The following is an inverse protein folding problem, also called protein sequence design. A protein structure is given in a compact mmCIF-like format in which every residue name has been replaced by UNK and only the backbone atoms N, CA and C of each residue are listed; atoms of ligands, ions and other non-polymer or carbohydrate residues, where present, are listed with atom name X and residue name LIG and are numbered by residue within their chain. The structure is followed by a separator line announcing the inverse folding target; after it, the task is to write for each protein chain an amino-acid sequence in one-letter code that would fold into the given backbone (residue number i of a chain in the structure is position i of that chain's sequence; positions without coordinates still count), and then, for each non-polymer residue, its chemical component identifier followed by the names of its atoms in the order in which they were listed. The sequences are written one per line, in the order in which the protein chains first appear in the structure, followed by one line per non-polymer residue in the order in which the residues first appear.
data_IF_150817392128
#
_entry.id   IF_150817392128
#
_cell.length_a   1.000
_cell.length_b   1.000
_cell.length_c   1.000
_cell.angle_alpha   90.00
_cell.angle_beta   90.00
_cell.angle_gamma   90.00
#
_symmetry.space_group_name_H-M   'P 1'
#
loop_
_entity.id
_entity.type
_entity.pdbx_description
1 polymer ?
#
# COMPACT_ATOMS: atom_id res chain seq x y z
N UNK A 1 -24.37 18.92 5.79
CA UNK A 1 -24.09 18.30 4.46
C UNK A 1 -23.26 17.29 4.64
N UNK A 2 -22.83 15.86 4.62
CA UNK A 2 -21.90 14.94 4.78
C UNK A 2 -21.42 15.00 3.64
N UNK A 3 -19.81 15.43 3.68
CA UNK A 3 -19.25 15.07 2.05
C UNK A 3 -18.54 13.66 2.11
N UNK A 4 -19.40 12.76 1.34
CA UNK A 4 -19.01 11.48 1.13
C UNK A 4 -17.57 11.72 0.58
N UNK A 5 -16.73 11.59 1.39
CA UNK A 5 -14.94 11.57 1.08
C UNK A 5 -15.02 10.54 0.05
N UNK A 6 -15.29 10.19 -1.46
CA UNK A 6 -15.17 8.77 -2.54
C UNK A 6 -13.75 8.59 -1.90
N UNK A 7 -12.73 7.71 -1.05
CA UNK A 7 -11.65 7.38 -1.49
C UNK A 7 -11.53 5.87 -2.45
N UNK A 8 -10.94 6.74 -3.67
CA UNK A 8 -10.98 6.08 -4.94
C UNK A 8 -10.05 4.09 -4.76
N UNK A 9 -9.00 4.67 -3.62
CA UNK A 9 -7.90 3.74 -3.36
C UNK A 9 -7.93 3.46 -1.91
N UNK A 10 -9.00 2.83 -1.13
CA UNK A 10 -8.59 2.61 0.41
C UNK A 10 -7.28 1.46 0.61
N UNK A 11 -6.38 2.02 0.33
CA UNK A 11 -5.41 0.88 0.34
C UNK A 11 -5.22 0.67 1.78
N UNK A 12 -5.61 1.35 2.69
CA UNK A 12 -5.58 1.02 4.22
C UNK A 12 -6.51 -0.23 4.11
N UNK A 13 -7.71 0.11 3.62
CA UNK A 13 -9.12 -1.29 3.60
C UNK A 13 -8.77 -2.14 3.25
N UNK A 14 -7.57 -2.24 2.47
CA UNK A 14 -7.14 -3.58 1.28
C UNK A 14 -6.94 -5.20 2.21
N UNK A 15 -7.60 -5.41 3.00
CA UNK A 15 -6.89 -6.10 4.39
C UNK A 15 -6.48 -7.52 4.34
N UNK A 16 -6.56 -7.47 2.67
CA UNK A 16 -6.21 -9.15 2.21
C UNK A 16 -4.97 -8.94 1.43
N UNK A 17 -4.90 -7.64 0.54
CA UNK A 17 -3.64 -7.45 0.50
C UNK A 17 -2.58 -7.22 1.36
N UNK A 18 -3.00 -6.35 2.12
CA UNK A 18 -2.20 -5.94 3.17
C UNK A 18 -1.19 -7.32 3.83
N UNK A 19 -2.15 -8.42 4.19
CA UNK A 19 -1.96 -9.73 5.02
C UNK A 19 -0.99 -10.73 4.17
N UNK A 20 -1.42 -10.52 3.18
CA UNK A 20 -0.72 -11.11 1.79
C UNK A 20 0.89 -10.43 1.41
N UNK A 21 1.04 -9.19 1.72
CA UNK A 21 1.72 -8.22 1.32
C UNK A 21 3.10 -8.59 2.49
N UNK A 22 2.59 -8.99 3.33
CA UNK A 22 3.05 -8.52 5.22
C UNK A 22 3.59 -10.06 5.45
N UNK A 23 2.98 -11.09 4.86
CA UNK A 23 3.44 -12.38 4.89
C UNK A 23 4.52 -12.49 3.82
N UNK A 24 4.40 -12.09 2.62
CA UNK A 24 5.42 -12.44 1.68
C UNK A 24 6.88 -11.70 1.61
N UNK A 25 6.87 -10.21 2.61
CA UNK A 25 7.98 -9.58 2.92
C UNK A 25 8.36 -10.44 4.19
N UNK A 26 7.69 -10.90 4.60
CA UNK A 26 7.79 -11.65 5.97
C UNK A 26 9.12 -12.93 5.72
N UNK A 27 8.23 -13.52 4.66
CA UNK A 27 9.00 -14.91 4.18
C UNK A 27 10.68 -14.84 3.40
N UNK A 28 10.64 -13.73 2.84
CA UNK A 28 11.73 -13.96 2.06
C UNK A 28 12.88 -13.06 2.37
N UNK A 29 13.88 -13.73 1.83
CA UNK A 29 15.51 -13.09 2.00
C UNK A 29 15.24 -11.68 1.67
N UNK A 30 16.34 -10.67 2.87
CA UNK A 30 15.97 -9.46 2.19
C UNK A 30 16.36 -8.73 1.30
N UNK A 31 17.11 -8.87 0.21
CA UNK A 31 17.14 -8.37 -1.01
C UNK A 31 15.80 -9.01 -1.82
N UNK A 32 15.42 -10.24 -1.84
CA UNK A 32 13.76 -10.51 -2.40
C UNK A 32 12.81 -9.21 -1.91
N UNK A 33 12.61 -9.51 -0.76
CA UNK A 33 11.94 -8.91 0.08
C UNK A 33 11.47 -7.01 -0.13
N UNK A 34 12.63 -6.85 -0.59
CA UNK A 34 13.24 -5.52 -0.69
C UNK A 34 12.45 -5.23 -2.30
N UNK A 35 12.93 -5.86 -3.44
CA UNK A 35 12.93 -6.04 -4.56
C UNK A 35 11.04 -6.14 -4.73
N UNK A 36 10.60 -7.04 -3.99
CA UNK A 36 9.28 -6.90 -4.34
C UNK A 36 8.31 -5.89 -3.69
N UNK A 37 8.82 -5.48 -2.26
CA UNK A 37 8.29 -4.22 -1.70
C UNK A 37 8.37 -2.85 -2.73
N UNK A 38 9.18 -2.65 -3.74
CA UNK A 38 9.20 -1.91 -4.41
C UNK A 38 8.35 -1.81 -5.74
N UNK A 39 7.99 -3.06 -6.55
CA UNK A 39 7.07 -3.78 -6.66
C UNK A 39 6.03 -3.57 -6.74
N UNK A 40 5.73 -3.99 -4.77
CA UNK A 40 4.28 -3.53 -4.55
C UNK A 40 3.73 -1.98 -5.16
N UNK A 41 4.56 -1.11 -4.25
CA UNK A 41 4.17 0.61 -4.13
C UNK A 41 4.45 0.87 -5.50
N UNK A 42 5.47 0.75 -6.41
CA UNK A 42 5.21 0.99 -8.01
C UNK A 42 4.19 0.42 -8.56
N UNK A 43 3.74 -0.30 -8.72
CA UNK A 43 2.00 -0.91 -9.14
C UNK A 43 1.22 -0.11 -8.51
N UNK A 44 1.04 -0.04 -7.33
CA UNK A 44 -0.44 0.58 -6.78
C UNK A 44 0.24 1.88 -7.13
N UNK A 45 0.96 2.83 -6.98
CA UNK A 45 1.26 4.04 -7.85
C UNK A 45 0.84 4.70 -9.11
N UNK A 46 1.41 3.45 -9.66
CA UNK A 46 1.18 3.74 -11.24
C UNK A 46 -0.93 3.67 -11.07
N UNK A 47 -1.10 2.80 -10.65
CA UNK A 47 -3.03 3.27 -10.34
C UNK A 47 -3.42 3.90 -10.21
N UNK A 48 -3.18 4.55 -9.00
CA UNK A 48 -3.41 5.83 -8.10
C UNK A 48 -3.44 6.88 -9.63
N UNK A 49 -2.04 7.11 -10.00
CA UNK A 49 -1.48 7.90 -11.51
C UNK A 49 -2.75 7.93 -12.68
N UNK A 50 -2.87 6.96 -12.83
CA UNK A 50 -3.72 6.48 -14.17
C UNK A 50 -5.28 6.92 -13.49
N UNK A 51 -5.54 7.30 -12.22
CA UNK A 51 -6.96 7.37 -11.74
C UNK A 51 -7.40 8.97 -11.51
N UNK A 52 -5.85 9.48 -11.78
CA UNK A 52 -5.93 11.26 -11.72
C UNK A 52 -5.55 11.76 -9.91
N UNK A 53 -5.36 10.69 -9.40
CA UNK A 53 -5.35 11.25 -8.02
C UNK A 53 -3.81 12.03 -7.94
N UNK A 54 -4.35 13.12 -7.20
CA UNK A 54 -3.04 14.05 -6.69
C UNK A 54 -1.73 13.56 -6.12
N UNK A 55 -0.87 13.65 -5.88
CA UNK A 55 1.08 13.36 -5.34
C UNK A 55 0.53 12.97 -3.97
N UNK A 56 -0.10 13.95 -3.39
CA UNK A 56 -0.27 13.41 -2.27
C UNK A 56 -0.70 13.21 -1.51
N UNK A 57 -2.24 13.11 -2.54
CA UNK A 57 -3.37 11.15 -1.98
C UNK A 57 -2.53 10.50 -2.24
N UNK A 58 -1.69 9.98 -3.35
CA UNK A 58 -1.22 9.08 -3.60
C UNK A 58 0.08 9.03 -2.48
N UNK A 59 0.76 10.06 -2.28
CA UNK A 59 1.95 9.77 -1.12
C UNK A 59 1.41 9.08 0.10
N UNK A 60 0.25 10.25 0.47
CA UNK A 60 -0.57 9.59 1.98
C UNK A 60 -1.33 8.33 2.32
N UNK A 61 -1.61 7.84 0.95
CA UNK A 61 -2.40 6.66 0.58
C UNK A 61 -1.09 5.37 1.07
N UNK A 62 -0.32 5.15 0.02
CA UNK A 62 0.91 4.88 0.23
C UNK A 62 1.81 4.62 1.56
N UNK A 63 1.78 5.44 2.22
CA UNK A 63 2.56 5.65 3.41
C UNK A 63 1.17 4.94 4.42
N UNK A 64 0.04 4.98 4.45
CA UNK A 64 -0.95 4.46 5.33
C UNK A 64 -0.58 2.62 5.03
N UNK A 65 -0.53 2.34 3.84
CA UNK A 65 -0.38 1.09 3.45
C UNK A 65 0.80 0.17 4.18
N UNK A 66 1.57 0.88 3.35
CA UNK A 66 3.34 0.59 4.56
C UNK A 66 3.11 0.58 5.80
N UNK A 67 2.71 1.63 6.46
CA UNK A 67 2.72 1.33 7.53
C UNK A 67 1.67 0.09 8.23
N UNK A 68 0.72 -0.30 7.53
CA UNK A 68 -0.47 -0.97 8.21
C UNK A 68 0.70 -2.28 7.89
N UNK A 69 1.57 -2.60 6.51
CA UNK A 69 2.04 -3.73 6.28
C UNK A 69 3.21 -3.67 7.18
N UNK A 70 3.89 -3.35 7.72
CA UNK A 70 5.05 -3.01 8.60
C UNK A 70 4.73 -3.54 10.06
N UNK A 71 3.46 -2.80 10.38
CA UNK A 71 3.26 -3.46 11.78
C UNK A 71 2.84 -4.48 12.12
N UNK A 72 2.39 -5.81 10.86
CA UNK A 72 1.75 -6.77 11.36
C UNK A 72 3.38 -7.83 10.93
N UNK A 73 4.41 -7.10 10.35
CA UNK A 73 5.61 -7.56 10.42
C UNK A 73 6.56 -7.79 11.71
N UNK A 74 6.37 -6.93 12.73
CA UNK A 74 7.03 -7.04 13.32
C UNK A 74 6.21 -6.93 15.43
N UNK A 75 5.21 -7.59 14.96
CA UNK A 75 4.12 -8.14 15.64
C UNK A 75 3.88 -9.59 15.97
#
# INVERSE_FOLDING_TARGET
MMRCNVIPFPTARRTRAIHFTAKLVATRNSCEADTYWRNVIAGMRLQMVKSWLADEVIDCELRQFARSVFQRIGS
#
